data_IF_232402622880
#
_entry.id   IF_232402622880
#
_cell.length_a   1.000
_cell.length_b   1.000
_cell.length_c   1.000
_cell.angle_alpha   90.00
_cell.angle_beta   90.00
_cell.angle_gamma   90.00
#
_symmetry.space_group_name_H-M   'P 1'
#
loop_
_entity.id
_entity.type
_entity.pdbx_description
1 polymer ?
#
# COMPACT_ATOMS: atom_id res chain seq x y z
N UNK A 1 4.36 29.17 -1.54
CA UNK A 1 3.39 28.78 -1.18
C UNK A 1 3.91 27.47 -0.64
N UNK A 2 4.13 27.04 0.70
CA UNK A 2 4.56 25.41 0.65
C UNK A 2 3.68 24.45 0.92
N UNK A 3 3.59 23.35 0.31
CA UNK A 3 2.58 21.95 0.13
C UNK A 3 2.69 21.47 1.55
N UNK A 4 1.77 21.64 2.24
CA UNK A 4 1.30 20.93 3.67
C UNK A 4 0.44 19.84 3.08
N UNK A 5 1.30 18.26 3.50
CA UNK A 5 0.17 17.34 3.45
C UNK A 5 0.30 16.39 4.30
N UNK A 6 -1.12 16.30 4.70
CA UNK A 6 -1.71 15.86 6.06
C UNK A 6 -2.43 14.54 5.76
N UNK A 7 -1.94 13.68 6.74
CA UNK A 7 -2.50 12.06 6.61
C UNK A 7 -3.63 12.49 7.85
N UNK A 8 -5.24 11.88 7.20
CA UNK A 8 -6.25 11.90 8.42
C UNK A 8 -6.29 10.42 8.39
N UNK A 9 -6.19 9.22 8.01
CA UNK A 9 -6.53 7.94 8.31
C UNK A 9 -5.63 7.21 7.00
N UNK A 10 -5.48 6.01 7.47
CA UNK A 10 -4.59 4.80 6.94
C UNK A 10 -5.10 3.70 6.92
N UNK A 11 -5.82 2.38 5.69
CA UNK A 11 -6.92 1.82 5.48
C UNK A 11 -5.97 0.44 5.08
N UNK A 12 -5.46 -0.27 5.40
CA UNK A 12 -5.37 -1.82 4.94
C UNK A 12 -5.73 -2.62 4.26
N UNK A 13 -6.38 -3.15 3.31
CA UNK A 13 -7.52 -4.12 2.60
C UNK A 13 -6.57 -5.05 1.62
N UNK A 14 -7.02 -6.81 1.99
CA UNK A 14 -6.67 -7.48 1.06
C UNK A 14 -7.98 -7.03 -0.09
N UNK A 15 -7.51 -7.68 -1.39
CA UNK A 15 -8.03 -8.03 -2.21
C UNK A 15 -7.05 -8.93 -3.23
N UNK A 16 -8.40 -9.56 -4.10
CA UNK A 16 -8.59 -10.61 -5.22
C UNK A 16 -7.03 -10.11 -6.19
N UNK A 17 -6.15 -10.45 -6.40
CA UNK A 17 -5.02 -10.27 -7.30
C UNK A 17 -5.45 -10.38 -8.24
N UNK A 18 -4.81 -9.23 -9.48
CA UNK A 18 -5.28 -8.95 -11.18
C UNK A 18 -4.40 -10.58 -11.65
N UNK A 19 -4.29 -10.40 -12.34
CA UNK A 19 -3.38 -11.28 -13.45
C UNK A 19 -1.61 -10.76 -13.73
N UNK A 20 -1.37 -9.76 -13.49
CA UNK A 20 -0.14 -9.20 -13.17
C UNK A 20 0.51 -8.99 -11.81
N UNK A 21 -0.40 -9.23 -10.75
CA UNK A 21 -0.17 -9.24 -9.63
C UNK A 21 0.27 -10.67 -8.88
N UNK A 22 -0.62 -11.62 -9.67
CA UNK A 22 -0.25 -13.05 -9.51
C UNK A 22 1.13 -13.65 -9.83
N UNK A 23 1.71 -12.62 -10.73
CA UNK A 23 3.15 -13.17 -11.64
C UNK A 23 3.98 -13.00 -10.60
N UNK A 24 3.87 -11.41 -9.89
CA UNK A 24 4.35 -10.69 -8.74
C UNK A 24 4.49 -11.42 -7.58
N UNK A 25 3.37 -11.68 -7.07
CA UNK A 25 3.63 -12.68 -6.01
C UNK A 25 3.80 -14.17 -6.16
N UNK A 26 3.91 -14.69 -7.27
CA UNK A 26 4.50 -15.95 -7.83
C UNK A 26 5.90 -15.96 -7.55
N UNK A 27 6.34 -14.76 -8.39
CA UNK A 27 7.43 -14.31 -7.91
C UNK A 27 8.58 -14.46 -6.87
N UNK A 28 7.88 -13.43 -5.81
CA UNK A 28 8.18 -13.03 -4.82
C UNK A 28 7.94 -14.42 -3.73
N UNK A 29 6.98 -15.42 -4.41
CA UNK A 29 6.84 -16.76 -3.45
C UNK A 29 8.60 -18.08 -3.46
N UNK A 30 8.48 -17.65 -5.09
CA UNK A 30 9.63 -18.35 -5.45
C UNK A 30 10.79 -17.92 -5.04
N UNK A 31 11.43 -16.59 -5.03
CA UNK A 31 12.58 -16.02 -4.72
C UNK A 31 12.94 -15.68 -3.20
N UNK A 32 11.99 -15.33 -2.32
CA UNK A 32 12.13 -14.40 -1.06
C UNK A 32 11.60 -15.49 -0.11
N UNK A 33 10.76 -16.65 -0.28
CA UNK A 33 10.10 -17.92 0.67
C UNK A 33 8.36 -17.28 0.78
N UNK A 34 7.73 -17.77 -0.06
CA UNK A 34 6.51 -16.98 -0.05
C UNK A 34 5.44 -17.24 1.41
N UNK A 35 4.28 -16.88 1.29
CA UNK A 35 4.10 -17.62 2.55
C UNK A 35 3.47 -19.05 2.36
N UNK A 36 3.12 -19.91 3.15
CA UNK A 36 2.90 -21.37 3.30
C UNK A 36 1.83 -21.87 1.91
N UNK A 37 2.06 -23.09 1.22
CA UNK A 37 1.53 -23.43 -0.43
C UNK A 37 0.09 -23.29 -0.05
N UNK A 38 -0.48 -23.49 1.02
CA UNK A 38 -2.05 -23.38 1.17
C UNK A 38 -2.86 -22.05 1.37
N UNK A 39 -1.33 -20.89 1.43
CA UNK A 39 -2.16 -19.45 1.11
C UNK A 39 -2.75 -19.00 -0.26
N UNK A 40 -4.34 -18.86 -0.50
CA UNK A 40 -4.78 -17.88 -1.32
C UNK A 40 -3.57 -16.59 -1.50
N UNK A 41 -3.36 -16.33 -2.73
CA UNK A 41 -2.59 -15.29 -3.12
C UNK A 41 -3.66 -13.72 -2.75
N UNK A 42 -3.07 -12.66 -2.36
CA UNK A 42 -3.52 -11.42 -2.21
C UNK A 42 -2.76 -10.43 -2.77
N UNK A 43 -3.66 -9.56 -3.22
CA UNK A 43 -2.85 -7.81 -3.21
C UNK A 43 -3.11 -7.38 -1.88
N UNK A 44 -2.74 -6.84 -1.00
CA UNK A 44 -2.72 -5.87 -0.77
C UNK A 44 -2.30 -4.39 -0.81
N UNK A 45 -3.70 -3.48 -0.63
CA UNK A 45 -3.83 -2.53 -1.15
C UNK A 45 -4.08 -1.46 0.34
N UNK A 46 -3.38 -0.86 0.64
CA UNK A 46 -2.98 0.53 1.47
C UNK A 46 -3.75 2.06 1.12
N UNK A 47 -4.62 2.23 1.55
CA UNK A 47 -5.59 3.59 1.08
C UNK A 47 -4.74 4.59 2.41
N UNK A 48 -4.19 5.53 1.76
CA UNK A 48 -3.58 7.26 2.61
C UNK A 48 -5.11 8.00 2.03
N UNK A 49 -5.91 8.62 3.50
CA UNK A 49 -6.64 9.74 3.59
C UNK A 49 -5.80 10.68 3.74
N UNK A 50 -5.88 12.00 2.91
CA UNK A 50 -5.55 13.07 2.76
C UNK A 50 -6.32 13.97 3.22
N UNK A 51 -5.90 14.99 4.12
CA UNK A 51 -6.65 15.96 4.47
C UNK A 51 -6.94 17.18 3.12
N UNK A 52 -5.67 17.38 2.24
CA UNK A 52 -5.46 18.42 1.27
C UNK A 52 -5.45 17.16 0.20
N UNK A 53 -6.32 17.73 -1.00
CA UNK A 53 -6.09 16.73 -2.72
C UNK A 53 -4.39 16.90 -3.08
N UNK A 54 -4.13 16.29 -3.10
CA UNK A 54 -2.80 16.07 -4.05
C UNK A 54 -2.72 16.84 -5.06
N UNK A 55 -1.74 17.87 -5.57
CA UNK A 55 -1.82 18.39 -7.17
C UNK A 55 -2.26 17.37 -8.11
N UNK A 56 -2.73 17.34 -9.47
CA UNK A 56 -2.84 16.20 -10.24
C UNK A 56 -1.64 16.71 -11.44
N UNK A 57 -0.89 17.27 -11.33
CA UNK A 57 0.55 17.97 -11.47
C UNK A 57 0.72 16.80 -12.33
N UNK A 58 1.78 16.74 -13.66
CA UNK A 58 2.41 15.92 -14.11
C UNK A 58 4.03 15.36 -13.72
N UNK A 59 4.42 16.20 -12.85
CA UNK A 59 5.33 16.18 -11.64
C UNK A 59 5.03 14.86 -10.91
N UNK A 60 3.68 14.64 -10.24
CA UNK A 60 3.03 13.79 -9.19
C UNK A 60 4.43 13.92 -8.01
N UNK A 61 3.85 14.03 -6.63
CA UNK A 61 4.66 13.71 -5.25
C UNK A 61 4.88 12.44 -5.09
N UNK A 62 6.07 12.02 -5.21
CA UNK A 62 6.78 10.81 -4.38
C UNK A 62 6.44 10.66 -2.97
N UNK A 63 6.20 9.53 -3.35
CA UNK A 63 5.09 8.48 -1.61
C UNK A 63 6.88 7.99 -1.37
N UNK A 64 7.17 8.26 0.25
CA UNK A 64 8.07 7.32 0.57
C UNK A 64 7.37 6.37 1.93
N UNK A 65 7.58 5.20 2.54
CA UNK A 65 7.15 5.25 3.69
C UNK A 65 8.65 4.37 4.27
N UNK A 66 9.36 4.98 5.43
CA UNK A 66 10.42 4.78 5.87
C UNK A 66 11.41 5.41 5.25
N UNK A 67 12.47 4.29 4.82
CA UNK A 67 12.98 4.88 3.46
C UNK A 67 13.05 4.68 2.62
N UNK A 68 11.84 3.53 1.98
CA UNK A 68 10.89 3.08 0.72
C UNK A 68 10.73 3.66 -0.12
N UNK A 69 10.87 4.36 -1.32
CA UNK A 69 10.01 4.79 -2.02
C UNK A 69 8.78 3.85 -2.45
N UNK A 70 7.67 4.69 -2.37
CA UNK A 70 6.42 3.72 -3.21
C UNK A 70 5.77 4.08 -3.77
N UNK A 71 5.65 3.17 -4.99
CA UNK A 71 4.81 3.46 -6.21
C UNK A 71 3.39 4.20 -5.85
N UNK A 72 2.97 4.77 -6.41
CA UNK A 72 1.73 5.01 -6.65
C UNK A 72 0.68 4.13 -7.30
N UNK A 73 -0.49 3.53 -6.82
CA UNK A 73 -1.11 2.69 -7.74
C UNK A 73 -2.47 3.40 -8.16
N UNK A 74 -3.25 4.24 -7.53
CA UNK A 74 -4.41 4.97 -8.08
C UNK A 74 -4.46 6.46 -7.06
N UNK A 75 -5.76 7.16 -7.69
CA UNK A 75 -5.42 8.57 -6.78
C UNK A 75 -7.15 8.29 -6.43
N UNK A 76 -7.64 8.90 -5.12
CA UNK A 76 -8.85 9.05 -5.10
C UNK A 76 -9.30 10.91 -4.90
N UNK A 77 -9.98 11.48 -4.53
CA UNK A 77 -10.49 12.72 -4.39
C UNK A 77 -10.26 13.69 -3.21
N UNK A 78 -9.75 12.48 -2.10
CA UNK A 78 -9.31 12.66 -0.87
C UNK A 78 -8.13 11.81 -0.18
N UNK A 79 -7.17 11.26 -1.47
CA UNK A 79 -6.29 10.35 -0.97
C UNK A 79 -5.81 9.75 -1.91
N UNK A 80 -4.91 8.28 -1.73
CA UNK A 80 -3.71 7.62 -2.65
C UNK A 80 -3.92 6.08 -2.54
N UNK A 81 -3.88 5.37 -3.19
CA UNK A 81 -3.39 4.05 -3.10
C UNK A 81 -1.67 3.50 -3.43
N UNK A 82 -1.48 2.76 -2.94
CA UNK A 82 -0.49 1.84 -3.06
C UNK A 82 -0.98 0.46 -2.87
N UNK A 83 0.01 -0.18 -3.33
CA UNK A 83 -0.20 -1.74 -3.78
C UNK A 83 1.07 -2.40 -2.83
N UNK A 84 0.98 -3.47 -2.13
CA UNK A 84 2.03 -4.33 -1.71
C UNK A 84 1.74 -5.56 -1.98
N UNK A 85 2.50 -6.31 -2.83
CA UNK A 85 2.85 -8.00 -3.34
C UNK A 85 3.20 -8.70 -2.65
N UNK A 86 4.36 -8.43 -2.31
CA UNK A 86 5.37 -8.74 -1.08
C UNK A 86 5.15 -8.89 0.45
N UNK A 87 4.60 -9.73 1.36
CA UNK A 87 4.63 -9.78 2.49
C UNK A 87 5.42 -9.00 3.45
N UNK A 88 6.94 -9.54 3.08
CA UNK A 88 7.79 -9.01 3.51
C UNK A 88 8.34 -7.34 3.93
N UNK A 89 8.10 -7.00 2.08
CA UNK A 89 8.11 -6.06 2.36
C UNK A 89 6.78 -4.84 3.44
N UNK A 90 5.76 -5.49 3.00
CA UNK A 90 4.82 -4.84 3.94
C UNK A 90 5.37 -5.17 5.41
N UNK A 91 5.58 -6.02 6.05
CA UNK A 91 6.19 -5.98 7.37
C UNK A 91 7.79 -5.08 7.63
N UNK A 92 8.66 -4.74 6.96
CA UNK A 92 9.39 -3.73 6.56
C UNK A 92 9.19 -2.40 6.58
N UNK A 93 7.62 -2.09 5.77
CA UNK A 93 7.28 -0.67 5.86
C UNK A 93 6.60 -0.27 7.40
N UNK A 94 6.48 -1.26 8.01
CA UNK A 94 5.87 -1.43 9.28
C UNK A 94 6.43 -0.37 9.68
N UNK A 95 5.48 0.68 10.67
CA UNK A 95 6.59 1.88 11.55
C UNK A 95 7.13 2.81 10.77
N UNK A 96 7.52 2.53 9.77
CA UNK A 96 7.86 3.67 9.20
C UNK A 96 7.10 4.86 9.36
N UNK A 97 7.71 6.01 9.00
CA UNK A 97 6.92 7.27 8.55
C UNK A 97 5.98 7.75 7.17
N UNK A 98 5.29 8.02 6.94
CA UNK A 98 4.81 8.27 5.89
C UNK A 98 4.91 9.60 5.44
N UNK A 99 5.96 9.88 4.25
CA UNK A 99 6.51 11.22 3.90
C UNK A 99 6.47 11.37 2.16
N UNK A 100 5.95 12.41 2.31
CA UNK A 100 5.91 12.62 -0.06
C UNK A 100 7.26 13.83 0.03
N UNK A 101 7.76 13.47 -1.06
CA UNK A 101 8.88 14.32 -1.55
C UNK A 101 8.19 14.77 -2.95
N UNK A 102 8.37 16.78 -3.27
CA UNK A 102 8.70 16.92 -4.67
C UNK A 102 9.52 16.41 -5.38
N UNK A 103 9.25 15.91 -6.94
CA UNK A 103 10.35 15.83 -7.76
C UNK A 103 11.11 16.46 -8.11
N UNK A 104 12.36 15.90 -8.12
CA UNK A 104 13.52 17.09 -8.32
C UNK A 104 13.64 17.89 -7.01
N UNK A 105 13.45 17.49 -5.87
CA UNK A 105 14.15 18.57 -4.85
C UNK A 105 14.48 16.73 -3.67
N UNK A 106 15.18 17.68 -2.84
CA UNK A 106 16.08 16.67 -1.44
C UNK A 106 14.67 16.99 -0.34
N UNK A 107 14.19 17.51 -0.35
CA UNK A 107 13.17 17.94 0.58
C UNK A 107 11.76 17.24 1.04
N UNK A 108 11.98 16.38 2.35
CA UNK A 108 10.60 15.83 2.79
C UNK A 108 9.73 16.44 2.91
N UNK A 109 8.30 16.08 2.77
CA UNK A 109 7.14 16.81 3.67
C UNK A 109 6.48 15.92 4.87
N UNK A 110 7.11 15.49 5.96
CA UNK A 110 6.73 14.84 6.71
C UNK A 110 5.42 14.61 7.60
N UNK A 111 4.44 13.63 7.60
CA UNK A 111 3.06 13.73 8.08
C UNK A 111 2.95 13.61 9.21
N UNK A 112 4.27 12.83 9.83
CA UNK A 112 4.02 12.45 11.54
C UNK A 112 3.12 10.75 11.84
N UNK A 113 2.74 10.82 11.00
CA UNK A 113 2.00 9.15 10.91
C UNK A 113 2.95 8.50 10.62
N UNK A 114 2.91 7.20 11.26
CA UNK A 114 3.70 5.98 10.61
C UNK A 114 2.77 4.90 10.48
N UNK A 115 2.75 3.83 9.62
CA UNK A 115 2.04 2.75 9.15
C UNK A 115 2.12 1.80 10.11
N UNK A 116 1.20 1.62 10.75
CA UNK A 116 0.61 0.23 11.87
C UNK A 116 -0.24 -0.43 11.08
N UNK A 117 0.85 -1.71 11.32
CA UNK A 117 0.16 -3.01 10.10
C UNK A 117 0.20 -4.11 11.18
N UNK A 118 -1.47 -3.96 12.05
CA UNK A 118 -1.42 -4.24 13.27
C UNK A 118 -1.67 -5.76 13.51
N UNK A 119 -1.26 -6.58 12.26
CA UNK A 119 -1.07 -7.92 12.02
C UNK A 119 -0.67 -8.44 10.75
N UNK A 120 0.44 -8.63 10.55
CA UNK A 120 1.42 -8.61 9.68
C UNK A 120 0.92 -10.22 9.35
N UNK A 121 0.82 -10.83 10.21
CA UNK A 121 0.90 -12.55 10.27
C UNK A 121 -0.85 -13.22 9.61
N UNK A 122 -1.94 -11.53 10.05
CA UNK A 122 -3.02 -11.93 9.91
C UNK A 122 -2.94 -11.42 8.31
N UNK A 123 -2.42 -10.72 7.88
CA UNK A 123 -2.43 -10.43 6.43
C UNK A 123 -2.36 -11.25 5.36
N UNK A 124 -1.14 -12.48 5.93
CA UNK A 124 -0.54 -13.84 5.46
C UNK A 124 -0.98 -15.05 5.47
N UNK A 125 -2.52 -15.08 6.68
CA UNK A 125 -3.05 -15.73 7.17
C UNK A 125 -3.63 -16.48 6.05
N UNK A 126 -3.94 -17.89 6.29
CA UNK A 126 -4.92 -18.91 5.68
C UNK A 126 -6.16 -18.55 5.67
N UNK A 127 -6.81 -18.60 4.55
CA UNK A 127 -8.46 -17.89 4.83
C UNK A 127 -9.13 -19.66 5.50
N UNK A 128 -9.80 -19.29 6.89
CA UNK A 128 -10.42 -20.09 7.59
C UNK A 128 -11.43 -20.49 6.63
N UNK A 129 -11.43 -21.88 6.72
CA UNK A 129 -12.89 -22.65 5.58
C UNK A 129 -14.06 -22.00 6.01
N UNK A 130 -14.71 -21.23 4.57
CA UNK A 130 -16.03 -20.40 4.87
C UNK A 130 -16.28 -19.26 4.86
N UNK A 131 -14.88 -18.50 4.74
CA UNK A 131 -14.29 -16.96 5.11
C UNK A 131 -14.95 -16.62 3.84
N UNK A 132 -16.06 -15.19 3.25
CA UNK A 132 -16.10 -14.69 2.27
C UNK A 132 -14.74 -14.40 1.36
N UNK A 133 -15.39 -14.83 0.02
CA UNK A 133 -14.62 -14.17 -1.01
C UNK A 133 -13.93 -12.74 -1.01
N UNK A 134 -12.52 -12.85 -1.06
CA UNK A 134 -11.92 -11.43 -1.26
C UNK A 134 -12.57 -10.68 -1.65
N UNK A 135 -12.56 -9.11 -1.60
CA UNK A 135 -13.33 -8.57 -2.52
C UNK A 135 -12.40 -8.03 -4.04
N UNK A 136 -12.73 -7.78 -5.30
CA UNK A 136 -11.89 -7.52 -6.32
C UNK A 136 -10.96 -6.13 -6.17
N UNK A 137 -10.46 -5.97 -6.74
CA UNK A 137 -9.52 -4.68 -6.36
C UNK A 137 -10.79 -3.40 -7.02
N UNK A 138 -11.64 -3.64 -7.74
CA UNK A 138 -11.92 -2.71 -8.39
C UNK A 138 -13.27 -2.34 -7.52
N UNK A 139 -13.89 -3.31 -6.45
CA UNK A 139 -14.83 -3.12 -5.37
C UNK A 139 -13.62 -2.33 -4.39
N UNK A 140 -12.63 -2.73 -4.30
CA UNK A 140 -11.89 -1.80 -2.92
C UNK A 140 -11.30 -0.55 -3.32
N UNK A 141 -11.84 -0.30 -4.70
CA UNK A 141 -11.18 1.40 -5.07
C UNK A 141 -12.11 2.23 -5.56
N UNK A 142 -13.71 1.55 -5.37
CA UNK A 142 -14.84 2.08 -5.34
C UNK A 142 -14.98 3.41 -4.32
N UNK A 143 -14.42 4.49 -4.38
CA UNK A 143 -14.30 5.79 -3.57
C UNK A 143 -14.99 6.90 -4.34
#
# INVERSE_FOLDING_TARGET
MSLEIVLTDIQIQRARPEDADLRKIQHFAATSGGPPADTEPASTLVKLYLKTPLPMDSAGVELYVGDHQIRRYAQFKNGIYFKVNDPRFLTELSGGEVRFRRPGTDGFIGTGVRLSIADPAALTALRSPGAAPLPSQADVLRE
#
